data_IF_405408795031
#
_entry.id   IF_405408795031
#
_cell.length_a   1.000
_cell.length_b   1.000
_cell.length_c   1.000
_cell.angle_alpha   90.00
_cell.angle_beta   90.00
_cell.angle_gamma   90.00
#
_symmetry.space_group_name_H-M   'P 1'
#
loop_
_entity.id
_entity.type
_entity.pdbx_description
1 polymer ?
2 polymer ?
3 water ?
#
# COMPACT_ATOMS: atom_id res chain seq x y z
N UNK A 1 -0.78 -14.22 14.64
CA UNK A 1 -1.09 -12.84 14.18
C UNK A 1 -0.42 -11.78 15.04
N UNK A 2 0.50 -11.04 14.44
CA UNK A 2 1.22 -9.96 15.11
C UNK A 2 0.68 -8.65 14.52
N UNK A 3 0.16 -7.76 15.36
CA UNK A 3 -0.36 -6.48 14.87
C UNK A 3 0.71 -5.39 14.97
N UNK A 4 0.81 -4.55 13.94
CA UNK A 4 1.82 -3.48 13.89
C UNK A 4 1.32 -2.18 13.26
N UNK A 5 1.75 -1.06 13.83
CA UNK A 5 1.43 0.24 13.29
C UNK A 5 2.68 0.54 12.47
N UNK A 6 2.56 0.59 11.15
CA UNK A 6 3.73 0.84 10.32
C UNK A 6 4.29 2.22 10.65
N UNK A 7 5.61 2.37 10.48
CA UNK A 7 6.24 3.64 10.76
C UNK A 7 6.74 4.32 9.52
N UNK A 8 7.30 5.54 9.64
CA UNK A 8 7.86 6.37 8.58
C UNK A 8 8.30 5.64 7.32
N UNK A 9 9.26 4.72 7.41
CA UNK A 9 9.66 4.01 6.20
C UNK A 9 9.11 2.61 6.10
N UNK A 10 8.56 2.09 7.18
CA UNK A 10 8.02 0.75 7.05
C UNK A 10 7.70 -0.01 8.30
N UNK A 11 7.56 -1.31 8.11
CA UNK A 11 7.25 -2.23 9.18
C UNK A 11 8.49 -2.40 10.04
N UNK A 12 9.66 -2.14 9.45
CA UNK A 12 10.91 -2.26 10.19
C UNK A 12 11.61 -3.62 10.17
N UNK A 13 11.57 -4.33 9.04
CA UNK A 13 12.24 -5.62 8.88
C UNK A 13 12.51 -5.91 7.40
N UNK A 14 13.45 -6.80 7.11
CA UNK A 14 13.80 -7.13 5.72
C UNK A 14 13.51 -8.59 5.37
N UNK A 15 13.27 -8.85 4.09
CA UNK A 15 12.94 -10.20 3.67
C UNK A 15 13.73 -10.79 2.51
N UNK A 16 13.84 -12.12 2.51
CA UNK A 16 14.52 -12.87 1.44
C UNK A 16 13.61 -14.04 1.14
N UNK A 17 13.81 -14.67 -0.01
CA UNK A 17 12.99 -15.80 -0.36
C UNK A 17 12.03 -15.50 -1.50
N UNK A 18 11.15 -16.46 -1.78
CA UNK A 18 10.16 -16.32 -2.85
C UNK A 18 10.49 -17.12 -4.09
N UNK A 19 9.46 -17.55 -4.82
CA UNK A 19 9.68 -18.32 -6.04
C UNK A 19 10.66 -17.59 -6.96
N UNK A 20 11.64 -18.33 -7.46
CA UNK A 20 12.63 -17.74 -8.35
C UNK A 20 13.87 -17.26 -7.62
N UNK A 21 13.81 -17.26 -6.29
CA UNK A 21 14.92 -16.80 -5.47
C UNK A 21 14.81 -17.50 -4.12
N UNK A 22 14.91 -18.82 -4.17
CA UNK A 22 14.78 -19.66 -2.98
C UNK A 22 15.82 -19.44 -1.92
N UNK A 23 15.36 -18.90 -0.80
CA UNK A 23 16.22 -18.64 0.33
C UNK A 23 16.92 -19.94 0.69
N UNK A 24 16.13 -20.99 0.86
CA UNK A 24 16.66 -22.31 1.16
C UNK A 24 16.30 -23.15 -0.06
N UNK A 25 17.21 -24.03 -0.51
CA UNK A 25 16.91 -24.86 -1.67
C UNK A 25 15.60 -25.61 -1.56
N UNK A 26 14.81 -25.55 -2.63
CA UNK A 26 13.54 -26.24 -2.65
C UNK A 26 12.44 -25.59 -1.83
N UNK A 27 12.69 -24.38 -1.34
CA UNK A 27 11.71 -23.67 -0.52
C UNK A 27 11.49 -22.25 -1.05
N UNK A 28 10.24 -21.86 -1.29
CA UNK A 28 9.94 -20.54 -1.82
C UNK A 28 9.40 -19.56 -0.78
N UNK A 29 9.32 -20.00 0.47
CA UNK A 29 8.81 -19.14 1.53
C UNK A 29 9.58 -17.82 1.63
N UNK A 30 8.98 -16.90 2.38
CA UNK A 30 9.55 -15.59 2.62
C UNK A 30 10.05 -15.62 4.05
N UNK A 31 11.33 -15.37 4.26
CA UNK A 31 11.86 -15.39 5.62
C UNK A 31 12.33 -14.01 6.06
N UNK A 32 12.17 -13.72 7.34
CA UNK A 32 12.64 -12.45 7.89
C UNK A 32 14.14 -12.60 8.16
N UNK A 33 14.95 -11.82 7.45
CA UNK A 33 16.39 -11.87 7.63
C UNK A 33 16.95 -10.79 8.56
N UNK A 34 16.26 -9.65 8.66
CA UNK A 34 16.73 -8.60 9.55
C UNK A 34 15.59 -7.80 10.19
N UNK A 35 15.82 -7.36 11.42
CA UNK A 35 14.88 -6.54 12.18
C UNK A 35 15.63 -5.24 12.48
N UNK A 36 15.22 -4.13 11.88
CA UNK A 36 15.88 -2.85 12.09
C UNK A 36 15.69 -2.35 13.53
N UNK A 37 16.77 -1.91 14.19
CA UNK A 37 16.70 -1.43 15.57
C UNK A 37 15.81 -0.20 15.66
N UNK A 38 14.83 -0.25 16.56
CA UNK A 38 13.96 0.90 16.71
C UNK A 38 12.79 0.95 15.74
N UNK A 39 12.74 0.05 14.77
CA UNK A 39 11.62 0.02 13.84
C UNK A 39 10.40 -0.45 14.62
N UNK A 40 9.26 -0.49 13.96
CA UNK A 40 8.05 -0.92 14.63
C UNK A 40 8.12 -2.39 15.06
N UNK A 41 8.67 -3.24 14.18
CA UNK A 41 8.79 -4.67 14.45
C UNK A 41 9.55 -4.92 15.73
N UNK A 42 10.74 -4.34 15.80
CA UNK A 42 11.59 -4.47 16.97
C UNK A 42 10.81 -4.09 18.23
N UNK A 43 10.55 -2.81 18.41
CA UNK A 43 9.80 -2.30 19.56
C UNK A 43 8.64 -3.19 20.00
N UNK A 44 7.89 -3.75 19.05
CA UNK A 44 6.70 -4.54 19.39
C UNK A 44 6.91 -5.97 19.73
N UNK A 45 8.14 -6.37 19.60
CA UNK A 45 8.54 -7.71 19.89
C UNK A 45 8.05 -8.86 19.00
N UNK A 46 6.84 -9.44 19.35
CA UNK A 46 6.18 -10.67 18.75
C UNK A 46 7.04 -11.46 17.61
N UNK A 47 7.65 -10.77 16.55
CA UNK A 47 8.48 -11.26 15.34
C UNK A 47 10.00 -11.28 15.60
N UNK A 48 10.70 -12.24 15.05
CA UNK A 48 12.13 -12.34 15.25
C UNK A 48 12.82 -12.82 13.94
N UNK A 49 14.15 -12.73 13.74
CA UNK A 49 14.88 -13.21 12.54
C UNK A 49 14.71 -14.71 12.35
N UNK A 50 14.41 -15.15 11.13
CA UNK A 50 14.22 -16.56 10.89
C UNK A 50 12.76 -16.98 10.77
N UNK A 51 11.84 -16.11 11.16
CA UNK A 51 10.42 -16.44 11.08
C UNK A 51 9.95 -16.54 9.63
N UNK A 52 9.07 -17.49 9.36
CA UNK A 52 8.53 -17.65 8.02
C UNK A 52 7.24 -16.84 7.95
N UNK A 53 7.17 -15.90 7.00
CA UNK A 53 5.97 -15.08 6.84
C UNK A 53 4.88 -15.86 6.14
N UNK A 54 3.67 -15.77 6.67
CA UNK A 54 2.54 -16.49 6.10
C UNK A 54 1.58 -15.59 5.35
N UNK A 55 1.20 -14.47 5.96
CA UNK A 55 0.27 -13.55 5.31
C UNK A 55 0.32 -12.11 5.83
N UNK A 56 -0.18 -11.19 5.00
CA UNK A 56 -0.24 -9.76 5.29
C UNK A 56 -1.68 -9.36 5.00
N UNK A 57 -2.44 -8.96 6.01
CA UNK A 57 -3.84 -8.63 5.78
C UNK A 57 -4.29 -9.79 4.90
N UNK A 58 -4.14 -11.00 5.44
CA UNK A 58 -4.39 -12.30 4.77
C UNK A 58 -4.37 -12.39 3.27
N UNK A 59 -3.26 -11.92 2.74
CA UNK A 59 -2.94 -12.06 1.34
C UNK A 59 -1.89 -13.12 1.69
N UNK A 60 -2.12 -14.37 1.30
CA UNK A 60 -1.21 -15.47 1.61
C UNK A 60 0.16 -15.27 0.94
N UNK A 61 1.25 -15.49 1.68
CA UNK A 61 2.59 -15.28 1.12
C UNK A 61 3.36 -16.59 0.95
N UNK A 62 2.71 -17.69 1.27
CA UNK A 62 3.29 -19.02 1.20
C UNK A 62 4.21 -19.30 0.00
N UNK A 63 3.77 -18.93 -1.19
CA UNK A 63 4.55 -19.16 -2.40
C UNK A 63 4.21 -18.11 -3.45
N UNK A 64 4.89 -16.98 -3.38
CA UNK A 64 4.70 -15.89 -4.32
C UNK A 64 6.08 -15.41 -4.71
N UNK A 65 6.20 -14.61 -5.77
CA UNK A 65 7.52 -14.11 -6.17
C UNK A 65 7.97 -13.11 -5.12
N UNK A 66 9.29 -12.88 -5.07
CA UNK A 66 9.88 -11.96 -4.11
C UNK A 66 9.26 -10.57 -4.20
N UNK A 67 9.05 -10.11 -5.43
CA UNK A 67 8.48 -8.79 -5.65
C UNK A 67 7.02 -8.72 -5.21
N UNK A 68 6.28 -9.80 -5.42
CA UNK A 68 4.88 -9.84 -5.01
C UNK A 68 4.82 -9.68 -3.50
N UNK A 69 5.76 -10.30 -2.80
CA UNK A 69 5.79 -10.20 -1.35
C UNK A 69 6.17 -8.78 -0.93
N UNK A 70 7.05 -8.15 -1.70
CA UNK A 70 7.45 -6.78 -1.40
C UNK A 70 6.23 -5.88 -1.53
N UNK A 71 5.58 -5.92 -2.69
CA UNK A 71 4.41 -5.09 -2.92
C UNK A 71 3.35 -5.35 -1.85
N UNK A 72 3.12 -6.63 -1.57
CA UNK A 72 2.13 -7.02 -0.58
C UNK A 72 2.42 -6.36 0.75
N UNK A 73 3.69 -6.08 1.00
CA UNK A 73 4.09 -5.45 2.24
C UNK A 73 4.19 -3.92 2.15
N UNK A 74 4.18 -3.38 0.94
CA UNK A 74 4.25 -1.94 0.78
C UNK A 74 2.83 -1.38 0.75
N UNK A 75 1.93 -2.15 0.15
CA UNK A 75 0.54 -1.74 0.00
C UNK A 75 -0.41 -2.22 1.07
N UNK A 76 -0.16 -1.77 2.29
CA UNK A 76 -1.00 -2.12 3.41
C UNK A 76 -0.85 -0.94 4.32
N UNK A 77 -1.94 -0.19 4.44
CA UNK A 77 -2.05 1.02 5.23
C UNK A 77 -1.18 1.06 6.48
N UNK A 78 -1.45 2.03 7.35
CA UNK A 78 -0.70 2.16 8.58
C UNK A 78 -1.00 0.99 9.50
N UNK A 79 -2.14 0.36 9.28
CA UNK A 79 -2.56 -0.78 10.09
C UNK A 79 -2.22 -2.07 9.35
N UNK A 80 -1.58 -3.00 10.04
CA UNK A 80 -1.14 -4.24 9.43
C UNK A 80 -1.26 -5.48 10.31
N UNK A 81 -1.75 -6.58 9.72
CA UNK A 81 -1.87 -7.85 10.43
C UNK A 81 -0.79 -8.77 9.86
N UNK A 82 0.05 -9.36 10.71
CA UNK A 82 1.07 -10.26 10.20
C UNK A 82 0.87 -11.74 10.52
N UNK A 83 1.13 -12.55 9.49
CA UNK A 83 1.04 -14.01 9.50
C UNK A 83 -0.03 -14.63 10.38
N UNK B 2 20.19 -12.76 -6.90
CA UNK B 2 20.06 -12.90 -5.44
C UNK B 2 19.38 -11.63 -4.87
N UNK B 3 18.14 -11.72 -4.37
CA UNK B 3 17.38 -10.55 -3.83
C UNK B 3 16.97 -10.59 -2.29
N UNK B 4 17.48 -9.66 -1.40
CA UNK B 4 17.14 -9.47 0.08
C UNK B 4 16.62 -7.99 0.15
N UNK B 5 15.37 -7.76 0.60
CA UNK B 5 14.79 -6.40 0.61
C UNK B 5 14.26 -5.77 1.92
N UNK B 6 14.45 -4.46 2.04
CA UNK B 6 14.03 -3.67 3.21
C UNK B 6 12.54 -3.37 3.10
N UNK B 7 11.76 -3.81 4.08
CA UNK B 7 10.32 -3.60 4.07
C UNK B 7 9.85 -3.00 5.40
N UNK C 1 -18.05 12.93 3.90
CA UNK C 1 -17.07 11.89 4.18
C UNK C 1 -17.37 10.60 3.44
N UNK C 2 -16.56 10.28 2.44
CA UNK C 2 -16.77 9.07 1.64
C UNK C 2 -16.06 7.83 2.16
N UNK C 3 -16.85 6.82 2.54
CA UNK C 3 -16.29 5.56 3.05
C UNK C 3 -16.45 4.48 1.95
N UNK C 4 -15.35 3.86 1.54
CA UNK C 4 -15.41 2.86 0.48
C UNK C 4 -14.83 1.50 0.83
N UNK C 5 -15.19 0.50 0.02
CA UNK C 5 -14.69 -0.88 0.15
C UNK C 5 -13.91 -1.18 -1.12
N UNK C 6 -12.60 -1.12 -0.99
CA UNK C 6 -11.66 -1.35 -2.07
C UNK C 6 -12.11 -2.56 -2.86
N UNK C 7 -12.01 -2.48 -4.18
CA UNK C 7 -12.40 -3.61 -4.99
C UNK C 7 -11.19 -4.48 -5.30
N UNK C 8 -11.38 -5.64 -5.96
CA UNK C 8 -10.23 -6.50 -6.29
C UNK C 8 -9.17 -5.71 -7.04
N UNK C 9 -9.62 -4.88 -7.97
CA UNK C 9 -8.71 -4.06 -8.76
C UNK C 9 -8.46 -2.68 -8.13
N UNK C 10 -8.95 -2.47 -6.92
CA UNK C 10 -8.72 -1.19 -6.28
C UNK C 10 -9.94 -0.35 -5.98
N UNK C 11 -9.74 0.96 -5.94
CA UNK C 11 -10.81 1.89 -5.63
C UNK C 11 -11.72 2.21 -6.80
N UNK C 12 -11.22 2.11 -8.02
CA UNK C 12 -12.07 2.39 -9.16
C UNK C 12 -12.11 3.81 -9.74
N UNK C 13 -11.02 4.57 -9.62
CA UNK C 13 -10.97 5.90 -10.22
C UNK C 13 -9.53 6.20 -10.59
N UNK C 14 -9.33 7.27 -11.35
CA UNK C 14 -8.00 7.67 -11.78
C UNK C 14 -7.76 9.11 -11.37
N UNK C 15 -6.52 9.47 -11.09
CA UNK C 15 -6.23 10.84 -10.69
C UNK C 15 -5.16 11.54 -11.50
N UNK C 16 -5.30 12.86 -11.58
CA UNK C 16 -4.37 13.72 -12.27
C UNK C 16 -4.09 14.89 -11.33
N UNK C 17 -3.09 15.69 -11.66
CA UNK C 17 -2.77 16.83 -10.83
C UNK C 17 -1.58 16.57 -9.93
N UNK C 18 -1.38 17.44 -8.95
CA UNK C 18 -0.26 17.27 -8.05
C UNK C 18 0.91 18.18 -8.38
N UNK C 19 1.68 18.52 -7.35
CA UNK C 19 2.85 19.38 -7.48
C UNK C 19 3.83 18.80 -8.50
N UNK C 20 4.01 19.51 -9.62
CA UNK C 20 4.94 19.07 -10.65
C UNK C 20 4.29 18.35 -11.81
N UNK C 21 2.97 18.38 -11.82
CA UNK C 21 2.19 17.72 -12.84
C UNK C 21 0.79 18.33 -12.72
N UNK C 22 0.70 19.67 -12.72
CA UNK C 22 -0.56 20.46 -12.59
C UNK C 22 -1.62 20.18 -13.64
N UNK C 23 -2.83 19.94 -13.15
CA UNK C 23 -3.95 19.66 -14.02
C UNK C 23 -4.33 20.99 -14.62
N UNK C 24 -4.21 22.03 -13.81
CA UNK C 24 -4.51 23.40 -14.22
C UNK C 24 -3.28 24.26 -13.94
N UNK C 25 -2.84 25.06 -14.92
CA UNK C 25 -1.67 25.91 -14.71
C UNK C 25 -1.76 26.72 -13.42
N UNK C 26 -0.92 26.38 -12.45
CA UNK C 26 -0.93 27.08 -11.19
C UNK C 26 -1.65 26.35 -10.08
N UNK C 27 -2.26 25.21 -10.40
CA UNK C 27 -3.02 24.45 -9.42
C UNK C 27 -2.36 23.11 -9.21
N UNK C 28 -2.07 22.81 -7.95
CA UNK C 28 -1.43 21.56 -7.59
C UNK C 28 -2.39 20.49 -7.04
N UNK C 29 -3.69 20.81 -7.00
CA UNK C 29 -4.74 19.91 -6.49
C UNK C 29 -4.79 18.57 -7.21
N UNK C 30 -5.41 17.58 -6.58
CA UNK C 30 -5.51 16.26 -7.18
C UNK C 30 -6.95 16.13 -7.64
N UNK C 31 -7.16 15.80 -8.91
CA UNK C 31 -8.51 15.66 -9.45
C UNK C 31 -8.85 14.27 -9.96
N UNK C 32 -10.10 13.88 -9.74
CA UNK C 32 -10.56 12.59 -10.22
C UNK C 32 -10.91 12.80 -11.69
N UNK C 33 -10.06 12.31 -12.59
CA UNK C 33 -10.33 12.45 -14.01
C UNK C 33 -11.03 11.23 -14.59
N UNK C 34 -11.36 10.26 -13.75
CA UNK C 34 -12.06 9.09 -14.25
C UNK C 34 -12.57 8.14 -13.17
N UNK C 35 -13.75 7.59 -13.42
CA UNK C 35 -14.38 6.64 -12.52
C UNK C 35 -14.72 5.39 -13.33
N UNK C 36 -14.26 4.24 -12.86
CA UNK C 36 -14.49 2.98 -13.55
C UNK C 36 -15.92 2.47 -13.36
N UNK C 37 -16.61 2.21 -14.47
CA UNK C 37 -17.99 1.74 -14.42
C UNK C 37 -18.11 0.45 -13.63
N UNK C 38 -18.98 0.46 -12.63
CA UNK C 38 -19.18 -0.71 -11.80
C UNK C 38 -18.22 -0.74 -10.63
N UNK C 39 -17.11 -0.01 -10.76
CA UNK C 39 -16.13 0.03 -9.70
C UNK C 39 -16.74 0.50 -8.39
N UNK C 40 -16.03 0.25 -7.30
CA UNK C 40 -16.49 0.63 -5.97
C UNK C 40 -16.98 2.07 -5.93
N UNK C 41 -16.14 2.99 -6.40
CA UNK C 41 -16.52 4.40 -6.40
C UNK C 41 -17.83 4.61 -7.13
N UNK C 42 -17.93 4.08 -8.35
CA UNK C 42 -19.14 4.21 -9.16
C UNK C 42 -20.29 3.65 -8.36
N UNK C 43 -20.14 2.40 -7.94
CA UNK C 43 -21.12 1.69 -7.13
C UNK C 43 -21.59 2.52 -5.94
N UNK C 44 -20.64 3.16 -5.25
CA UNK C 44 -20.98 3.97 -4.09
C UNK C 44 -21.67 5.24 -4.56
N UNK C 45 -21.16 5.83 -5.64
CA UNK C 45 -21.78 7.03 -6.19
C UNK C 45 -21.45 8.43 -5.68
N UNK C 46 -21.08 8.58 -4.42
CA UNK C 46 -20.78 9.91 -3.90
C UNK C 46 -19.65 10.68 -4.61
N UNK C 47 -18.61 9.98 -5.06
CA UNK C 47 -17.48 10.62 -5.76
C UNK C 47 -17.79 10.88 -7.25
N UNK C 48 -17.40 12.04 -7.78
CA UNK C 48 -17.68 12.37 -9.19
C UNK C 48 -16.47 12.82 -10.03
N UNK C 49 -16.57 12.62 -11.34
CA UNK C 49 -15.54 13.05 -12.26
C UNK C 49 -15.42 14.56 -12.03
N UNK C 50 -14.20 15.07 -11.98
CA UNK C 50 -14.03 16.50 -11.75
C UNK C 50 -13.84 16.88 -10.29
N UNK C 51 -14.00 15.92 -9.39
CA UNK C 51 -13.83 16.18 -7.97
C UNK C 51 -12.37 16.33 -7.57
N UNK C 52 -12.14 17.11 -6.52
CA UNK C 52 -10.80 17.35 -6.01
C UNK C 52 -10.65 16.58 -4.71
N UNK C 53 -9.75 15.59 -4.72
CA UNK C 53 -9.49 14.74 -3.56
C UNK C 53 -8.77 15.50 -2.47
N UNK C 54 -9.41 15.60 -1.31
CA UNK C 54 -8.83 16.33 -0.20
C UNK C 54 -7.95 15.50 0.73
N UNK C 55 -8.26 14.22 0.87
CA UNK C 55 -7.44 13.41 1.72
C UNK C 55 -7.79 11.91 1.71
N UNK C 56 -6.73 11.06 1.90
CA UNK C 56 -6.91 9.61 2.01
C UNK C 56 -6.50 9.18 3.41
N UNK C 57 -7.35 8.29 3.89
CA UNK C 57 -7.29 7.71 5.19
C UNK C 57 -6.99 8.79 6.12
N UNK C 58 -5.76 9.11 6.22
CA UNK C 58 -5.50 10.12 7.12
C UNK C 58 -4.33 10.88 6.62
N UNK C 59 -4.13 10.91 5.32
CA UNK C 59 -2.98 11.68 4.87
C UNK C 59 -3.43 12.77 3.87
N UNK C 60 -3.52 14.06 4.31
CA UNK C 60 -3.98 15.17 3.41
C UNK C 60 -3.37 15.12 2.02
N UNK C 61 -4.17 15.42 1.01
CA UNK C 61 -3.71 15.38 -0.36
C UNK C 61 -3.72 16.81 -0.93
N UNK C 62 -3.82 17.79 -0.03
CA UNK C 62 -3.82 19.18 -0.42
C UNK C 62 -2.38 19.65 -0.56
N UNK C 63 -1.95 19.92 -1.79
CA UNK C 63 -0.59 20.38 -2.04
C UNK C 63 0.44 19.26 -1.83
N UNK C 64 0.47 18.32 -2.76
CA UNK C 64 1.41 17.21 -2.69
C UNK C 64 1.71 16.80 -4.12
N UNK C 65 2.73 15.96 -4.30
CA UNK C 65 3.13 15.49 -5.62
C UNK C 65 2.27 14.30 -6.06
N UNK C 66 2.20 14.09 -7.36
CA UNK C 66 1.43 12.98 -7.89
C UNK C 66 1.93 11.71 -7.21
N UNK C 67 3.25 11.53 -7.21
CA UNK C 67 3.90 10.37 -6.62
C UNK C 67 3.48 10.13 -5.18
N UNK C 68 3.31 11.21 -4.42
CA UNK C 68 2.90 11.10 -3.03
C UNK C 68 1.45 10.64 -2.97
N UNK C 69 0.60 11.31 -3.75
CA UNK C 69 -0.82 11.00 -3.82
C UNK C 69 -1.03 9.54 -4.22
N UNK C 70 -0.25 9.06 -5.18
CA UNK C 70 -0.39 7.67 -5.60
C UNK C 70 -0.03 6.75 -4.42
N UNK C 71 1.14 6.95 -3.85
CA UNK C 71 1.56 6.12 -2.72
C UNK C 71 0.53 6.17 -1.58
N UNK C 72 -0.11 7.32 -1.38
CA UNK C 72 -1.11 7.44 -0.32
C UNK C 72 -2.35 6.62 -0.68
N UNK C 73 -2.72 6.64 -1.96
CA UNK C 73 -3.88 5.89 -2.40
C UNK C 73 -3.52 4.41 -2.58
N UNK C 74 -2.24 4.27 -2.61
CA UNK C 74 -1.89 2.85 -2.65
C UNK C 74 -1.59 2.29 -1.26
N UNK C 75 -1.50 2.52 -0.54
CA UNK C 75 -1.18 2.20 0.84
C UNK C 75 -2.44 2.23 1.69
N UNK C 76 -3.42 1.49 1.20
CA UNK C 76 -4.71 1.35 1.86
C UNK C 76 -5.03 -0.15 1.92
N UNK C 77 -6.00 -0.54 2.74
CA UNK C 77 -6.39 -1.94 2.79
C UNK C 77 -7.90 -2.03 2.46
N UNK C 78 -8.59 -3.07 2.94
CA UNK C 78 -10.02 -3.23 2.65
C UNK C 78 -10.88 -1.98 2.74
N UNK C 79 -10.77 -1.24 3.83
CA UNK C 79 -11.59 -0.04 3.99
C UNK C 79 -10.80 1.26 3.87
N UNK C 80 -11.42 2.27 3.27
CA UNK C 80 -10.77 3.55 3.05
C UNK C 80 -11.66 4.79 3.19
N UNK C 81 -11.17 5.78 3.92
CA UNK C 81 -11.89 7.05 4.11
C UNK C 81 -11.41 7.98 3.02
N UNK C 82 -12.27 8.87 2.56
CA UNK C 82 -11.82 9.78 1.54
C UNK C 82 -12.32 11.18 1.78
N UNK C 83 -11.50 12.14 1.36
CA UNK C 83 -11.72 13.59 1.47
C UNK C 83 -12.81 13.98 2.43
N UNK D 3 1.45 12.30 -16.20
CA UNK D 3 0.91 11.06 -15.65
C UNK D 3 -0.53 11.22 -15.10
N UNK D 4 -1.34 10.18 -15.28
CA UNK D 4 -2.72 10.07 -14.79
C UNK D 4 -2.80 8.60 -14.39
N UNK D 5 -3.10 8.33 -13.13
CA UNK D 5 -3.09 6.95 -12.67
C UNK D 5 -4.35 6.35 -12.05
N UNK D 6 -4.67 5.11 -12.45
CA UNK D 6 -5.82 4.36 -11.93
C UNK D 6 -5.51 3.96 -10.50
N UNK D 7 -6.42 4.24 -9.59
CA UNK D 7 -6.22 3.90 -8.20
C UNK D 7 -7.22 2.82 -7.81
#
# INVERSE_FOLDING_TARGET
EIKLIKGPKGLGFSIAGGVGNQHIPGDNSIYVTKIIEGGAAHKDGKLQIGDKLLAVNSVCLEEVTHEEAVTALKNTSDFVYLKA
RRRETQV
EIKLIKGPKGLGFSIAGGVGNQHIPGDNSIYVTKIIEGGAAHKDGKLQIGDKLLAVNSVCLEEVTHEEAVTALKNTSDFVYLKA
RRRETQV
#
